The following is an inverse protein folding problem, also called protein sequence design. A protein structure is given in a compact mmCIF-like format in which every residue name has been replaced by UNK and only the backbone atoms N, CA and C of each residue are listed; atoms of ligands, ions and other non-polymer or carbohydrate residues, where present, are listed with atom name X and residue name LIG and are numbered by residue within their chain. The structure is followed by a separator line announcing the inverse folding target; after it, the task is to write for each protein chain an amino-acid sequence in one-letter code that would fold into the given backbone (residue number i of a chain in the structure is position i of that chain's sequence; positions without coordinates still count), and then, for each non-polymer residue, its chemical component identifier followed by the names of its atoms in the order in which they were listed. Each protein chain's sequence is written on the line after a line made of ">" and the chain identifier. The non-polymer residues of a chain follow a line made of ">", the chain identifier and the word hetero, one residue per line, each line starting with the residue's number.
data_IF_869624682476
#
_entry.id   IF_869624682476
#
_cell.length_a   1.000
_cell.length_b   1.000
_cell.length_c   1.000
_cell.angle_alpha   90.00
_cell.angle_beta   90.00
_cell.angle_gamma   90.00
#
_symmetry.space_group_name_H-M   'P 1'
#
loop_
_entity.id
_entity.type
_entity.pdbx_description
1 polymer ?
#
# COMPACT_ATOMS: atom_id res chain seq x y z
N UNK A 1 28.42 -62.42 -36.81
CA UNK A 1 27.17 -61.80 -35.36
C UNK A 1 27.29 -61.16 -34.55
N UNK A 2 28.44 -60.12 -34.96
CA UNK A 2 29.24 -59.50 -33.56
C UNK A 2 28.81 -57.89 -34.25
N UNK A 3 28.27 -57.80 -35.60
CA UNK A 3 28.31 -55.86 -35.76
C UNK A 3 26.54 -55.25 -35.78
N UNK A 4 25.55 -56.52 -35.56
CA UNK A 4 24.33 -55.76 -35.48
C UNK A 4 24.09 -55.34 -34.30
N UNK A 5 24.66 -55.77 -32.86
CA UNK A 5 24.22 -55.36 -31.72
C UNK A 5 25.09 -54.54 -31.03
N UNK A 6 25.91 -53.88 -32.33
CA UNK A 6 26.65 -52.49 -31.50
C UNK A 6 25.61 -51.20 -32.16
N UNK A 7 24.93 -51.24 -33.41
CA UNK A 7 23.85 -50.26 -33.91
C UNK A 7 23.26 -49.92 -33.00
N UNK A 8 22.60 -51.02 -32.38
CA UNK A 8 21.20 -50.99 -31.46
C UNK A 8 21.57 -50.04 -30.34
N UNK A 9 22.41 -50.47 -29.68
CA UNK A 9 23.36 -49.35 -28.50
C UNK A 9 23.40 -47.97 -28.53
N UNK A 10 24.08 -47.96 -29.64
CA UNK A 10 24.15 -46.38 -30.72
C UNK A 10 23.10 -45.40 -30.53
N UNK A 11 21.83 -46.58 -30.77
CA UNK A 11 20.59 -45.53 -31.35
C UNK A 11 19.62 -45.78 -29.72
N UNK A 12 19.92 -46.15 -29.53
CA UNK A 12 18.93 -46.32 -27.57
C UNK A 12 19.99 -44.81 -26.76
N UNK A 13 20.74 -44.80 -26.96
CA UNK A 13 21.67 -43.69 -26.25
C UNK A 13 21.18 -42.39 -26.65
N UNK A 14 21.48 -42.20 -27.96
CA UNK A 14 20.60 -40.84 -28.44
C UNK A 14 19.37 -40.63 -27.93
N UNK A 15 18.36 -41.24 -27.68
CA UNK A 15 17.13 -40.72 -27.08
C UNK A 15 16.88 -41.02 -25.53
N UNK A 16 17.82 -40.69 -24.91
CA UNK A 16 17.79 -40.21 -23.40
C UNK A 16 18.45 -38.81 -22.71
N UNK A 17 18.59 -37.90 -23.86
CA UNK A 17 19.38 -37.13 -24.07
C UNK A 17 18.07 -36.06 -24.45
N UNK A 18 16.99 -36.18 -24.54
CA UNK A 18 16.45 -35.13 -25.12
C UNK A 18 14.95 -34.84 -24.96
N UNK A 19 14.97 -35.39 -23.55
CA UNK A 19 13.95 -34.61 -22.43
C UNK A 19 14.20 -33.82 -21.07
N UNK A 20 15.16 -33.16 -21.20
CA UNK A 20 15.51 -31.40 -21.01
C UNK A 20 13.94 -30.98 -21.30
N UNK A 21 13.10 -31.71 -20.70
CA UNK A 21 11.86 -30.63 -20.33
C UNK A 21 12.09 -29.31 -21.00
N UNK A 22 11.57 -28.53 -21.98
CA UNK A 22 11.49 -26.91 -22.02
C UNK A 22 10.84 -26.55 -20.91
N UNK A 23 11.38 -26.42 -19.87
CA UNK A 23 9.93 -25.69 -18.54
C UNK A 23 10.08 -24.42 -19.06
N UNK A 24 8.69 -24.00 -19.75
CA UNK A 24 8.07 -22.93 -19.97
C UNK A 24 8.71 -21.45 -19.81
N UNK A 25 9.50 -20.98 -19.96
CA UNK A 25 10.42 -19.83 -19.66
C UNK A 25 9.43 -18.65 -18.98
N UNK A 26 9.74 -18.99 -17.34
CA UNK A 26 8.90 -18.03 -16.57
C UNK A 26 8.99 -16.54 -16.54
N UNK A 27 7.91 -15.58 -16.67
CA UNK A 27 8.17 -14.39 -17.20
C UNK A 27 8.81 -13.62 -16.09
N UNK A 28 9.54 -13.25 -16.72
CA UNK A 28 10.31 -12.15 -15.81
C UNK A 28 11.79 -12.69 -14.73
N UNK A 29 12.20 -13.83 -14.89
CA UNK A 29 13.07 -15.13 -14.99
C UNK A 29 13.90 -15.24 -15.72
N UNK A 30 15.25 -15.03 -15.35
CA UNK A 30 16.62 -15.45 -16.10
C UNK A 30 17.65 -16.39 -15.33
N UNK A 31 18.58 -16.48 -14.76
CA UNK A 31 19.70 -17.15 -14.55
C UNK A 31 20.06 -16.60 -13.69
N UNK A 32 20.12 -15.29 -14.30
CA UNK A 32 21.11 -14.00 -13.22
C UNK A 32 19.93 -12.60 -12.38
N UNK A 33 18.79 -12.86 -12.94
CA UNK A 33 17.86 -11.72 -12.79
C UNK A 33 16.43 -12.24 -12.63
N UNK A 34 16.12 -11.18 -11.83
CA UNK A 34 14.36 -11.32 -11.53
C UNK A 34 14.09 -10.28 -11.64
N UNK A 35 13.19 -10.11 -12.86
CA UNK A 35 12.06 -8.59 -12.73
C UNK A 35 10.99 -8.12 -12.07
N UNK A 36 10.88 -7.39 -11.52
CA UNK A 36 9.65 -6.99 -10.97
C UNK A 36 9.28 -5.52 -11.45
N UNK A 37 7.79 -5.63 -11.30
CA UNK A 37 7.13 -4.74 -12.16
C UNK A 37 6.05 -3.75 -11.16
N UNK A 38 6.66 -2.34 -11.46
CA UNK A 38 5.62 -1.31 -10.54
C UNK A 38 5.16 -0.12 -11.34
N UNK A 39 3.94 -0.34 -11.62
CA UNK A 39 2.99 0.63 -12.14
C UNK A 39 2.46 1.48 -10.56
N UNK A 40 2.78 2.85 -10.64
CA UNK A 40 2.44 3.98 -9.53
C UNK A 40 2.34 4.76 -10.58
N UNK A 41 1.76 5.87 -9.46
CA UNK A 41 1.72 7.74 -10.01
C UNK A 41 2.93 8.48 -9.56
N UNK A 42 3.66 8.28 -10.85
CA UNK A 42 4.81 8.94 -10.53
C UNK A 42 4.71 10.60 -10.64
N UNK A 43 3.51 10.98 -11.77
CA UNK A 43 3.26 11.89 -11.81
C UNK A 43 1.32 12.04 -11.49
N UNK A 44 0.84 13.35 -11.76
CA UNK A 44 -0.68 13.45 -11.30
C UNK A 44 -0.93 13.72 -10.01
N UNK A 45 -2.43 14.13 -9.82
CA UNK A 45 -2.25 14.15 -8.36
C UNK A 45 -2.35 13.36 -7.11
N UNK A 46 -1.99 12.28 -7.01
CA UNK A 46 -1.37 11.10 -6.64
C UNK A 46 0.09 11.34 -6.36
N UNK A 47 1.20 11.89 -6.95
CA UNK A 47 2.29 11.91 -7.91
C UNK A 47 3.51 11.97 -6.09
N UNK A 48 2.78 12.21 -4.92
CA UNK A 48 3.57 12.59 -3.86
C UNK A 48 3.98 10.65 -3.58
N UNK A 49 2.90 10.29 -4.17
CA UNK A 49 2.60 8.31 -3.28
C UNK A 49 3.99 7.81 -4.06
N UNK A 50 3.96 8.25 -5.26
CA UNK A 50 5.19 7.54 -6.33
C UNK A 50 6.76 7.85 -5.08
N UNK A 51 7.17 7.88 -4.25
CA UNK A 51 7.75 7.84 -3.75
C UNK A 51 8.09 6.70 -3.08
N UNK A 52 6.99 5.71 -2.79
CA UNK A 52 7.00 4.49 -2.40
C UNK A 52 7.40 3.26 -3.38
N UNK A 53 7.62 3.61 -5.07
CA UNK A 53 8.34 3.12 -5.72
C UNK A 53 9.91 3.55 -5.74
N UNK A 54 9.89 4.73 -5.43
CA UNK A 54 11.22 5.34 -5.49
C UNK A 54 11.48 4.65 -4.34
N UNK A 55 11.44 4.37 -3.25
CA UNK A 55 12.21 3.32 -2.00
C UNK A 55 12.25 2.08 -2.44
N UNK A 56 11.29 1.50 -3.45
CA UNK A 56 11.44 -0.04 -3.80
C UNK A 56 12.60 -0.31 -4.43
N UNK A 57 12.77 0.71 -5.53
CA UNK A 57 14.22 0.91 -6.27
C UNK A 57 15.06 1.01 -5.12
N UNK A 58 15.35 1.55 -4.22
CA UNK A 58 16.63 2.34 -3.24
C UNK A 58 16.53 0.82 -2.50
N UNK A 59 15.68 0.30 -2.14
CA UNK A 59 15.52 -0.82 -1.46
C UNK A 59 16.14 -1.93 -2.68
N UNK A 60 15.90 -2.43 -3.48
CA UNK A 60 16.48 -3.31 -4.56
C UNK A 60 17.75 -3.48 -4.49
N UNK A 61 18.18 -1.83 -5.09
CA UNK A 61 19.63 -1.46 -4.91
C UNK A 61 20.50 -1.94 -3.96
N UNK A 62 20.04 -1.74 -2.58
CA UNK A 62 20.70 -2.59 -1.37
C UNK A 62 20.88 -3.73 -1.49
N UNK A 63 19.57 -4.71 -1.56
CA UNK A 63 19.66 -6.09 -1.80
C UNK A 63 20.47 -6.31 -2.91
N UNK A 64 20.70 -6.12 -3.97
CA UNK A 64 21.68 -6.03 -5.28
C UNK A 64 22.76 -6.00 -4.60
N UNK A 65 23.63 -4.89 -3.97
CA UNK A 65 25.02 -5.14 -3.50
C UNK A 65 25.18 -5.77 -2.49
N UNK A 66 23.88 -6.36 -1.54
CA UNK A 66 24.42 -7.89 -0.74
C UNK A 66 24.46 -9.43 -1.44
N UNK A 67 24.34 -8.62 -2.97
CA UNK A 67 24.45 -10.03 -3.50
C UNK A 67 22.96 -10.56 -4.41
N UNK A 68 22.01 -10.03 -4.20
CA UNK A 68 21.03 -10.58 -4.85
C UNK A 68 19.90 -11.29 -4.24
N UNK A 69 19.43 -12.29 -4.92
CA UNK A 69 18.28 -13.13 -3.80
C UNK A 69 18.50 -14.30 -4.74
N UNK A 70 18.46 -15.30 -3.95
CA UNK A 70 19.19 -16.39 -4.71
C UNK A 70 20.10 -16.58 -6.16
N UNK A 71 20.72 -15.76 -5.67
CA UNK A 71 22.42 -15.91 -6.89
C UNK A 71 21.50 -15.03 -8.33
N UNK A 72 20.62 -14.61 -7.73
CA UNK A 72 19.72 -13.25 -9.10
C UNK A 72 19.40 -12.03 -8.35
N UNK A 73 20.17 -11.08 -9.45
CA UNK A 73 20.05 -9.65 -8.85
C UNK A 73 18.54 -9.13 -9.42
N UNK A 74 17.90 -8.04 -8.38
CA UNK A 74 16.57 -7.73 -8.91
C UNK A 74 16.97 -6.67 -10.15
N UNK A 75 15.78 -6.40 -10.72
CA UNK A 75 15.61 -5.40 -11.96
C UNK A 75 14.29 -5.03 -11.46
N UNK A 76 14.19 -3.80 -11.46
CA UNK A 76 12.64 -2.64 -11.78
C UNK A 76 12.26 -2.60 -13.16
N UNK A 77 11.05 -2.55 -13.20
CA UNK A 77 10.59 -2.33 -14.78
C UNK A 77 9.30 -1.14 -14.09
N UNK A 78 9.40 -0.05 -13.81
CA UNK A 78 8.72 0.76 -13.64
C UNK A 78 8.17 1.74 -14.64
N UNK A 79 6.68 1.88 -14.15
CA UNK A 79 5.54 3.19 -15.13
C UNK A 79 4.78 3.85 -14.77
N UNK A 80 5.03 4.74 -15.15
CA UNK A 80 4.12 5.91 -15.01
C UNK A 80 2.47 5.70 -15.18
N UNK A 81 1.33 5.44 -14.07
CA UNK A 81 0.40 5.54 -14.20
C UNK A 81 -0.57 7.06 -14.25
N UNK A 82 0.40 8.26 -13.60
CA UNK A 82 -0.19 9.26 -13.66
C UNK A 82 -1.85 9.47 -12.35
N UNK A 83 -1.80 7.86 -11.66
CA UNK A 83 -3.44 7.66 -10.83
C UNK A 83 -4.22 7.51 -11.75
N UNK A 84 -3.98 7.46 -13.12
CA UNK A 84 -5.10 6.24 -13.87
C UNK A 84 -5.21 5.37 -13.87
N UNK A 85 -6.75 4.64 -13.73
CA UNK A 85 -6.84 3.41 -13.71
C UNK A 85 -6.67 2.59 -15.22
N UNK A 86 -7.36 3.38 -16.02
CA UNK A 86 -6.73 2.85 -18.01
C UNK A 86 -5.60 2.76 -18.23
N UNK A 87 -4.55 3.67 -18.00
CA UNK A 87 -2.99 3.73 -17.51
C UNK A 87 -2.20 2.60 -17.06
N UNK A 88 -2.91 2.73 -15.63
CA UNK A 88 -2.40 1.37 -15.00
C UNK A 88 -2.61 0.03 -15.52
N UNK A 89 -3.79 -0.08 -16.27
CA UNK A 89 -4.77 -1.39 -16.80
C UNK A 89 -3.60 -1.95 -18.15
N UNK A 90 -3.38 -0.66 -18.87
CA UNK A 90 -2.52 -1.15 -19.74
C UNK A 90 -0.77 -1.16 -19.62
N UNK A 91 -0.42 -0.41 -18.71
CA UNK A 91 1.05 -0.56 -18.06
C UNK A 91 1.20 -2.52 -17.64
N UNK A 92 0.17 -2.59 -16.95
CA UNK A 92 0.29 -4.20 -16.22
C UNK A 92 0.09 -5.03 -17.28
N UNK A 93 -0.81 -4.71 -18.66
CA UNK A 93 -1.19 -5.79 -20.15
C UNK A 93 0.48 -5.36 -20.68
N UNK A 94 1.19 -4.55 -20.72
CA UNK A 94 2.73 -4.54 -21.20
C UNK A 94 3.63 -5.23 -20.59
N UNK A 95 3.63 -4.92 -19.03
CA UNK A 95 4.42 -5.87 -18.11
C UNK A 95 4.16 -7.61 -17.89
N UNK A 96 2.71 -7.86 -17.71
CA UNK A 96 2.48 -9.29 -17.99
C UNK A 96 3.12 -10.50 -17.84
N UNK A 97 4.05 -10.31 -19.19
CA UNK A 97 5.04 -11.19 -20.41
C UNK A 97 6.13 -11.06 -19.56
N UNK A 98 6.51 -9.85 -19.10
CA UNK A 98 8.18 -9.06 -18.97
C UNK A 98 8.49 -9.16 -17.44
N UNK A 99 7.49 -9.27 -16.29
CA UNK A 99 7.59 -9.13 -15.24
C UNK A 99 7.19 -10.75 -14.54
N UNK A 100 7.97 -10.99 -13.58
CA UNK A 100 7.62 -12.24 -12.74
C UNK A 100 6.87 -11.88 -11.60
N UNK A 101 6.71 -10.73 -10.89
CA UNK A 101 5.40 -10.27 -10.31
C UNK A 101 5.26 -8.26 -10.22
N UNK A 102 4.34 -7.85 -9.85
CA UNK A 102 4.49 -6.70 -9.41
C UNK A 102 3.81 -5.94 -7.98
N UNK A 103 4.56 -5.02 -7.43
CA UNK A 103 4.29 -4.63 -6.03
C UNK A 103 3.32 -3.63 -6.28
N UNK A 104 3.09 -2.95 -5.12
CA UNK A 104 2.52 -1.62 -5.37
C UNK A 104 1.65 -0.96 -5.94
N UNK A 105 0.75 -1.65 -6.99
CA UNK A 105 -0.43 -0.96 -7.46
C UNK A 105 -1.37 -0.47 -6.65
N UNK A 106 -1.26 1.09 -7.07
CA UNK A 106 -1.69 2.03 -6.50
C UNK A 106 -3.14 2.74 -6.61
N UNK A 107 -3.90 2.68 -5.76
CA UNK A 107 -5.20 3.45 -5.85
C UNK A 107 -6.69 2.82 -6.19
N UNK A 108 -7.28 2.44 -5.09
CA UNK A 108 -8.78 2.02 -4.99
C UNK A 108 -9.70 1.82 -6.60
N UNK A 109 -9.53 3.33 -6.88
CA UNK A 109 -10.31 3.37 -8.46
C UNK A 109 -9.12 2.02 -9.35
N UNK A 110 -7.90 2.50 -9.44
CA UNK A 110 -7.08 1.09 -10.07
C UNK A 110 -6.98 0.21 -9.71
N UNK A 111 -6.89 -0.31 -8.38
CA UNK A 111 -7.22 -1.74 -8.36
C UNK A 111 -8.32 -2.69 -8.82
N UNK A 112 -9.74 -1.68 -8.87
CA UNK A 112 -10.81 -1.91 -8.91
C UNK A 112 -10.78 -2.06 -10.42
N UNK A 113 -10.21 -1.46 -11.48
CA UNK A 113 -9.79 -1.59 -13.28
C UNK A 113 -8.85 -2.61 -13.27
N UNK A 114 -8.20 -2.81 -12.60
CA UNK A 114 -7.18 -3.80 -13.09
C UNK A 114 -7.14 -5.16 -12.24
N UNK A 115 -8.59 -5.41 -11.37
CA UNK A 115 -8.16 -6.71 -10.79
C UNK A 115 -8.57 -7.94 -11.55
N UNK A 116 -9.62 -7.86 -12.78
CA UNK A 116 -9.79 -8.99 -13.71
C UNK A 116 -8.96 -9.29 -14.27
N UNK A 117 -7.88 -8.14 -14.66
CA UNK A 117 -6.50 -8.34 -15.39
C UNK A 117 -5.86 -9.51 -14.51
N UNK A 118 -5.59 -9.00 -13.61
CA UNK A 118 -4.87 -9.29 -12.61
C UNK A 118 -4.77 -10.75 -12.16
N UNK A 119 -5.98 -11.31 -12.35
CA UNK A 119 -6.14 -12.69 -12.54
C UNK A 119 -6.15 -13.29 -13.41
N UNK A 120 -6.76 -12.76 -14.75
CA UNK A 120 -6.62 -13.57 -15.85
C UNK A 120 -5.08 -13.90 -16.39
N UNK A 121 -4.23 -12.75 -16.35
CA UNK A 121 -2.98 -12.80 -16.00
C UNK A 121 -2.07 -13.89 -15.19
N UNK A 122 -3.17 -14.13 -14.22
CA UNK A 122 -2.19 -14.85 -12.98
C UNK A 122 -0.96 -13.74 -12.68
N UNK A 123 -0.83 -13.28 -12.71
CA UNK A 123 0.38 -11.80 -12.30
C UNK A 123 0.37 -12.00 -10.46
N UNK A 124 1.44 -11.80 -10.79
CA UNK A 124 1.47 -12.19 -8.77
C UNK A 124 1.62 -10.44 -8.41
N UNK A 125 0.79 -10.25 -7.09
CA UNK A 125 0.45 -8.87 -7.20
C UNK A 125 0.25 -8.54 -5.53
N UNK A 126 1.44 -8.23 -5.41
CA UNK A 126 2.31 -8.11 -3.76
C UNK A 126 1.83 -6.61 -3.12
N UNK A 127 1.63 -6.42 -1.89
CA UNK A 127 1.12 -5.48 -1.44
C UNK A 127 0.43 -3.93 -2.21
N UNK A 128 -0.96 -4.58 -2.93
CA UNK A 128 -1.43 -3.19 -3.56
C UNK A 128 -1.69 -2.56 -2.71
N UNK A 129 -1.35 -0.98 -3.10
CA UNK A 129 -2.03 0.05 -1.61
C UNK A 129 -3.74 0.65 -2.65
N UNK A 130 -4.30 0.17 -1.79
CA UNK A 130 -5.97 0.28 -2.20
C UNK A 130 -7.07 -0.26 -1.10
N UNK A 131 -7.72 0.22 -1.00
CA UNK A 131 -9.03 -0.53 -0.48
C UNK A 131 -9.19 -2.13 -0.11
N UNK A 132 -9.04 -2.85 0.48
CA UNK A 132 -8.74 -4.53 0.99
C UNK A 132 -10.04 -4.87 0.36
N UNK A 133 -11.32 -4.60 0.56
CA UNK A 133 -12.57 -4.54 0.52
C UNK A 133 -12.86 -5.03 -1.48
N UNK A 134 -11.84 -4.38 -1.91
CA UNK A 134 -11.68 -4.70 -3.69
C UNK A 134 -11.29 -6.14 -3.81
N UNK A 135 -10.46 -6.70 -2.95
CA UNK A 135 -10.08 -8.25 -3.60
C UNK A 135 -10.80 -9.02 -2.08
N UNK A 136 -11.45 -8.53 -1.02
CA UNK A 136 -12.48 -9.76 -0.45
C UNK A 136 -13.40 -9.55 -1.17
N UNK A 137 -14.26 -8.74 -1.78
CA UNK A 137 -15.31 -9.66 -2.54
C UNK A 137 -14.60 -10.26 -3.75
N UNK A 138 -13.82 -10.66 -4.14
CA UNK A 138 -13.65 -11.70 -4.86
C UNK A 138 -13.66 -13.39 -5.10
N UNK A 139 -13.98 -13.73 -5.73
CA UNK A 139 -14.10 -14.99 -5.29
C UNK A 139 -12.69 -15.52 -5.59
N UNK A 140 -12.35 -16.83 -4.35
CA UNK A 140 -10.80 -16.96 -4.08
C UNK A 140 -10.01 -17.48 -4.91
N UNK A 141 -10.87 -18.11 -6.01
CA UNK A 141 -9.84 -18.61 -6.89
C UNK A 141 -9.41 -17.41 -8.18
N UNK A 142 -9.59 -16.16 -7.87
CA UNK A 142 -9.10 -14.84 -8.38
C UNK A 142 -8.17 -14.25 -7.64
N UNK A 143 -8.19 -14.89 -6.26
CA UNK A 143 -6.95 -14.03 -5.11
C UNK A 143 -6.20 -14.60 -5.10
N UNK A 144 -5.88 -16.17 -5.72
CA UNK A 144 -4.55 -16.81 -5.28
C UNK A 144 -3.70 -16.34 -5.39
N UNK A 145 -3.10 -15.25 -6.69
CA UNK A 145 -1.70 -14.06 -6.96
C UNK A 145 -1.78 -13.03 -6.58
N UNK A 146 -2.16 -12.48 -5.32
CA UNK A 146 -2.75 -11.32 -4.63
C UNK A 146 -2.34 -11.63 -3.11
N UNK A 147 -1.66 -10.90 -2.87
CA UNK A 147 -1.59 -10.81 -1.56
C UNK A 147 -1.35 -9.44 -0.63
N UNK A 148 -2.06 -8.77 0.13
CA UNK A 148 -2.55 -7.86 0.69
C UNK A 148 -2.02 -7.43 2.05
N UNK A 149 -1.63 -6.44 2.16
CA UNK A 149 -1.26 -5.93 3.26
C UNK A 149 -2.07 -4.29 3.27
N UNK A 150 -2.56 -4.36 3.45
CA UNK A 150 -2.94 -2.88 3.48
C UNK A 150 -4.65 -2.48 3.90
N UNK A 151 -5.43 -1.35 4.62
CA UNK A 151 -6.36 -1.72 5.61
C UNK A 151 -7.55 -1.45 4.55
N UNK A 152 -9.01 -1.76 5.07
CA UNK A 152 -9.70 -1.59 5.23
C UNK A 152 -10.35 -0.42 4.82
N UNK A 153 -10.76 0.65 4.39
CA UNK A 153 -11.16 2.40 4.41
C UNK A 153 -12.27 2.11 5.22
N UNK A 154 -13.44 1.58 5.21
CA UNK A 154 -14.63 1.55 6.04
C UNK A 154 -14.17 0.86 7.22
N UNK A 155 -13.08 0.01 7.72
CA UNK A 155 -12.98 -0.45 9.06
C UNK A 155 -12.07 0.57 9.94
N UNK A 156 -11.17 1.12 8.82
CA UNK A 156 -10.44 2.36 9.19
C UNK A 156 -11.52 3.35 9.40
N UNK A 157 -12.41 4.23 8.71
CA UNK A 157 -13.35 4.88 8.96
C UNK A 157 -13.95 4.87 10.34
N UNK A 158 -14.75 3.65 10.25
CA UNK A 158 -15.69 3.39 11.67
C UNK A 158 -14.70 3.69 12.85
N UNK A 159 -13.06 3.68 12.95
CA UNK A 159 -12.35 3.31 14.10
C UNK A 159 -11.79 5.06 14.06
N UNK A 160 -11.39 6.28 13.14
CA UNK A 160 -11.53 7.38 13.02
C UNK A 160 -13.11 8.30 13.36
N UNK A 161 -14.15 7.87 12.86
CA UNK A 161 -15.29 8.25 13.73
C UNK A 161 -15.22 8.17 14.90
N UNK A 162 -15.17 6.81 15.33
CA UNK A 162 -14.85 6.97 17.08
C UNK A 162 -14.45 7.50 17.73
N UNK A 163 -13.32 7.81 17.31
CA UNK A 163 -12.37 8.71 17.90
C UNK A 163 -12.48 9.98 17.99
N UNK A 164 -12.87 10.34 17.06
CA UNK A 164 -13.76 11.77 16.97
C UNK A 164 -14.81 12.09 17.61
N UNK A 165 -15.36 11.17 18.21
CA UNK A 165 -16.77 11.35 19.04
C UNK A 165 -16.16 11.27 20.61
N UNK A 166 -15.49 10.13 20.82
CA UNK A 166 -15.25 9.16 21.81
C UNK A 166 -13.74 10.55 22.62
N UNK A 167 -12.79 10.27 21.67
CA UNK A 167 -11.97 11.22 22.06
C UNK A 167 -11.71 12.31 22.25
N UNK A 168 -12.08 12.71 21.10
CA UNK A 168 -12.04 14.53 20.26
C UNK A 168 -13.30 15.03 21.34
N UNK A 169 -14.57 14.54 21.47
CA UNK A 169 -15.75 14.55 21.81
C UNK A 169 -16.44 15.73 21.19
N UNK A 170 -16.25 15.21 19.33
CA UNK A 170 -16.85 15.73 18.19
C UNK A 170 -18.60 15.06 18.32
N UNK A 171 -19.59 16.41 17.91
CA UNK A 171 -20.84 15.78 17.95
C UNK A 171 -21.59 16.11 16.38
N UNK A 172 -20.70 16.63 15.57
CA UNK A 172 -21.59 16.87 14.41
C UNK A 172 -19.98 16.65 13.94
N UNK A 173 -19.56 15.41 12.54
CA UNK A 173 -18.77 15.21 12.02
C UNK A 173 -18.87 15.34 10.44
N UNK A 174 -18.32 15.91 9.69
CA UNK A 174 -18.49 16.11 8.21
C UNK A 174 -17.27 15.06 7.66
N UNK A 175 -17.80 14.53 6.01
CA UNK A 175 -16.51 13.56 5.23
C UNK A 175 -16.14 14.34 4.22
N UNK A 176 -15.52 14.82 3.86
CA UNK A 176 -14.37 14.79 2.63
C UNK A 176 -13.84 14.14 1.63
N UNK A 177 -14.30 13.70 0.93
CA UNK A 177 -13.76 12.30 -0.15
C UNK A 177 -13.73 12.37 -1.66
N UNK A 178 -12.82 11.53 -1.53
CA UNK A 178 -12.18 11.39 -3.00
C UNK A 178 -13.84 10.37 -3.87
N UNK A 179 -14.72 10.98 -4.62
CA UNK A 179 -15.47 10.45 -5.87
C UNK A 179 -14.97 8.99 -6.37
N UNK A 180 -14.43 8.14 -5.47
CA UNK A 180 -14.49 6.75 -6.01
C UNK A 180 -14.77 5.61 -4.69
N UNK A 181 -13.96 4.75 -5.06
CA UNK A 181 -13.87 3.46 -4.18
C UNK A 181 -13.11 3.48 -3.17
N UNK A 182 -12.35 4.12 -2.64
CA UNK A 182 -11.27 5.04 -1.89
C UNK A 182 -12.27 5.70 -0.55
N UNK A 183 -13.00 6.49 -1.33
CA UNK A 183 -13.64 8.00 -0.24
C UNK A 183 -14.72 7.10 -0.10
N UNK A 184 -15.67 6.83 -1.05
CA UNK A 184 -16.64 6.07 -0.85
C UNK A 184 -16.48 4.53 -0.01
N UNK A 185 -15.55 4.11 0.38
CA UNK A 185 -15.45 3.14 1.23
C UNK A 185 -14.92 3.74 2.87
N UNK A 186 -14.27 4.93 2.93
CA UNK A 186 -14.65 6.08 4.02
C UNK A 186 -15.37 6.35 4.46
N UNK A 187 -16.63 7.15 3.66
CA UNK A 187 -18.04 7.18 4.22
C UNK A 187 -19.03 6.14 4.58
N UNK A 188 -18.68 4.95 3.89
CA UNK A 188 -19.34 3.96 4.13
C UNK A 188 -19.12 3.66 5.92
N UNK A 189 -17.60 3.68 6.11
CA UNK A 189 -17.36 3.27 7.51
C UNK A 189 -17.51 4.13 8.80
N UNK A 190 -17.43 5.91 8.14
CA UNK A 190 -17.90 6.94 8.54
C UNK A 190 -19.56 6.64 9.33
N UNK A 191 -20.60 5.88 8.21
CA UNK A 191 -22.00 6.07 8.60
C UNK A 191 -22.19 4.70 9.21
N UNK A 192 -21.14 3.54 9.48
CA UNK A 192 -21.53 2.90 10.22
C UNK A 192 -21.27 2.65 11.48
N UNK A 193 -19.78 3.38 11.65
CA UNK A 193 -19.65 4.09 12.83
C UNK A 193 -20.94 4.82 13.76
N UNK A 194 -20.67 6.10 13.38
CA UNK A 194 -21.87 7.07 13.95
C UNK A 194 -23.50 5.86 14.50
N UNK A 195 -23.63 5.33 13.11
CA UNK A 195 -24.88 4.25 13.34
C UNK A 195 -24.39 3.45 15.23
N UNK A 196 -23.04 2.60 14.96
CA UNK A 196 -22.52 2.04 16.49
C UNK A 196 -22.46 2.64 17.70
N UNK A 197 -22.60 4.12 17.76
CA UNK A 197 -22.13 5.26 18.63
C UNK A 197 -23.74 5.65 19.34
N UNK A 198 -24.82 4.96 19.07
CA UNK A 198 -26.29 5.29 19.86
C UNK A 198 -26.65 6.94 19.78
N UNK A 199 -26.33 7.60 18.75
CA UNK A 199 -26.89 9.09 18.78
C UNK A 199 -26.02 10.08 19.50
N UNK A 200 -24.36 9.42 20.02
CA UNK A 200 -23.34 10.21 20.40
C UNK A 200 -23.07 11.05 19.54
N UNK A 201 -23.06 11.06 17.83
CA UNK A 201 -22.69 11.86 16.94
C UNK A 201 -23.23 11.82 15.97
N UNK A 202 -23.42 12.42 15.09
CA UNK A 202 -24.03 12.60 13.54
C UNK A 202 -23.22 13.02 12.27
N UNK A 203 -23.81 12.74 11.33
CA UNK A 203 -22.92 13.51 9.71
C UNK A 203 -23.44 14.62 9.66
N UNK A 204 -22.96 15.22 9.71
CA UNK A 204 -23.00 16.89 9.48
C UNK A 204 -23.85 17.27 8.18
N UNK A 205 -22.61 16.51 7.68
CA UNK A 205 -22.60 16.34 5.79
C UNK A 205 -21.20 15.88 4.89
N UNK A 206 -21.25 15.27 3.85
CA UNK A 206 -20.54 14.46 3.09
C UNK A 206 -19.89 15.17 1.69
N UNK A 207 -18.85 15.52 1.87
CA UNK A 207 -18.94 16.50 0.66
C UNK A 207 -17.63 15.86 -0.62
N UNK A 208 -18.09 15.28 -1.50
CA UNK A 208 -17.24 14.83 -2.75
C UNK A 208 -16.60 15.74 -3.42
N UNK A 209 -15.36 14.84 -3.95
CA UNK A 209 -13.93 15.83 -4.95
C UNK A 209 -13.97 14.73 -5.56
N UNK A 210 -13.92 15.32 -6.58
CA UNK A 210 -12.97 14.91 -8.20
C UNK A 210 -11.48 15.13 -8.40
N UNK A 211 -10.52 13.86 -8.63
CA UNK A 211 -9.47 14.10 -8.58
C UNK A 211 -8.72 15.23 -9.48
N UNK A 212 -9.40 15.69 -10.47
CA UNK A 212 -9.38 15.96 -11.38
C UNK A 212 -9.59 17.89 -10.66
N UNK A 213 -9.78 18.16 -9.63
CA UNK A 213 -10.23 19.81 -8.72
C UNK A 213 -9.27 19.93 -8.62
N UNK A 214 -8.86 20.98 -9.18
CA UNK A 214 -8.18 22.12 -8.85
C UNK A 214 -8.26 23.20 -7.71
N UNK A 215 -9.67 23.70 -7.67
CA UNK A 215 -10.12 24.28 -6.20
C UNK A 215 -10.95 23.88 -5.77
N UNK A 216 -10.69 23.86 -4.23
CA UNK A 216 -11.59 23.52 -3.39
C UNK A 216 -12.36 24.84 -2.18
N UNK A 217 -12.35 25.70 -2.79
CA UNK A 217 -12.99 26.70 -2.15
C UNK A 217 -14.60 26.24 -1.51
N UNK A 218 -15.17 26.43 -2.66
CA UNK A 218 -16.68 25.87 -2.70
C UNK A 218 -17.00 24.62 -1.87
N UNK A 219 -15.66 23.91 -1.80
CA UNK A 219 -15.92 22.24 -1.23
C UNK A 219 -15.83 22.77 0.30
N UNK A 220 -14.68 23.83 0.89
CA UNK A 220 -14.22 23.99 2.36
C UNK A 220 -15.72 25.02 2.53
N UNK A 221 -16.78 25.58 1.97
CA UNK A 221 -17.32 26.69 2.31
C UNK A 221 -18.73 25.92 2.59
N UNK A 222 -19.09 24.34 1.64
CA UNK A 222 -20.42 23.51 2.20
C UNK A 222 -19.47 22.53 3.63
N UNK A 223 -18.38 22.52 3.99
CA UNK A 223 -17.73 21.36 5.24
C UNK A 223 -18.15 22.91 6.03
N UNK A 224 -17.55 24.07 5.55
CA UNK A 224 -18.29 25.31 6.71
C UNK A 224 -19.73 25.20 7.19
N UNK A 225 -20.62 24.79 6.40
CA UNK A 225 -21.78 25.34 6.35
C UNK A 225 -22.34 24.16 6.51
N UNK A 226 -22.13 23.03 7.16
CA UNK A 226 -22.77 21.74 7.65
C UNK A 226 -22.12 21.87 8.96
N UNK A 227 -21.72 22.65 9.79
CA UNK A 227 -21.60 22.99 11.09
C UNK A 227 -20.87 21.76 11.83
N UNK A 228 -20.09 21.29 11.22
CA UNK A 228 -19.35 19.87 12.08
C UNK A 228 -17.98 20.81 12.89
N UNK A 229 -18.10 19.64 13.76
CA UNK A 229 -16.48 20.55 14.54
C UNK A 229 -15.44 19.79 14.80
N UNK A 230 -15.44 18.37 13.64
CA UNK A 230 -14.69 17.56 13.04
C UNK A 230 -15.21 16.87 11.78
N UNK A 231 -13.88 17.58 11.23
CA UNK A 231 -13.97 16.76 9.75
C UNK A 231 -12.94 15.69 9.88
N UNK A 232 -13.62 14.40 8.47
CA UNK A 232 -12.46 13.31 8.14
C UNK A 232 -12.55 13.64 6.75
N UNK A 233 -10.75 13.12 6.26
CA UNK A 233 -10.47 13.60 5.00
C UNK A 233 -10.12 11.98 4.74
N UNK A 234 -10.37 11.68 3.55
CA UNK A 234 -10.14 10.39 2.35
C UNK A 234 -9.76 11.40 1.12
N UNK A 235 -8.39 11.47 0.77
CA UNK A 235 -8.26 12.53 -0.34
C UNK A 235 -6.77 11.82 -0.41
N UNK A 236 -6.10 12.60 -1.93
CA UNK A 236 -4.83 12.30 -2.15
C UNK A 236 -4.05 13.23 -0.82
N UNK A 237 -2.71 13.49 -0.52
CA UNK A 237 -1.72 14.20 -0.23
C UNK A 237 -2.22 15.92 -0.62
N UNK A 238 -2.11 15.93 -1.93
CA UNK A 238 -2.53 17.37 -2.52
C UNK A 238 -3.33 18.00 -2.17
N UNK A 239 -4.65 17.00 -2.48
CA UNK A 239 -6.16 17.65 -1.76
C UNK A 239 -6.55 17.64 -0.32
N UNK A 240 -6.10 16.55 0.26
CA UNK A 240 -6.10 16.58 1.70
C UNK A 240 -5.15 18.16 2.53
N UNK A 241 -4.21 18.35 1.77
CA UNK A 241 -3.47 19.72 1.68
C UNK A 241 -4.32 20.95 1.43
N UNK A 242 -5.02 21.14 0.38
CA UNK A 242 -5.60 22.60 -0.16
C UNK A 242 -7.00 22.32 0.64
N UNK A 243 -7.83 21.33 0.99
CA UNK A 243 -9.16 21.36 1.37
C UNK A 243 -8.84 21.84 2.63
N UNK A 244 -7.39 21.96 3.63
CA UNK A 244 -7.41 22.22 4.65
C UNK A 244 -7.00 23.66 4.92
N UNK A 245 -6.28 24.51 3.44
CA UNK A 245 -5.70 25.71 3.28
C UNK A 245 -7.24 26.63 2.80
N UNK A 246 -7.66 25.74 2.38
CA UNK A 246 -9.25 26.73 1.98
C UNK A 246 -10.34 26.30 2.95
N UNK A 247 -10.10 25.55 3.70
CA UNK A 247 -11.59 25.57 5.07
C UNK A 247 -10.49 26.43 6.04
N UNK A 248 -9.05 27.01 6.23
CA UNK A 248 -8.68 27.92 6.93
C UNK A 248 -8.94 28.92 6.28
N UNK A 249 -8.39 29.53 5.19
CA UNK A 249 -9.01 30.83 4.62
C UNK A 249 -10.62 31.20 4.99
N UNK A 250 -11.19 30.38 5.20
CA UNK A 250 -12.70 30.11 4.92
C UNK A 250 -13.04 30.55 6.68
N UNK A 251 -12.28 30.41 7.31
CA UNK A 251 -12.07 30.85 8.79
C UNK A 251 -12.65 29.79 9.71
N UNK A 252 -12.68 28.23 9.02
CA UNK A 252 -12.96 26.99 9.24
C UNK A 252 -11.77 26.37 9.82
N UNK A 253 -12.06 26.25 11.35
CA UNK A 253 -10.70 25.12 11.83
C UNK A 253 -11.04 23.95 12.35
N UNK A 254 -12.37 22.98 12.01
CA UNK A 254 -12.68 22.26 13.00
C UNK A 254 -11.20 20.99 13.51
N UNK A 255 -11.49 19.77 13.99
CA UNK A 255 -10.64 19.00 14.07
C UNK A 255 -10.67 18.45 13.06
N UNK A 256 -9.23 17.55 12.97
CA UNK A 256 -9.17 17.06 11.63
C UNK A 256 -8.62 15.60 11.90
N UNK A 257 -9.13 14.59 11.11
CA UNK A 257 -8.87 13.43 11.02
C UNK A 257 -8.85 12.90 10.11
N UNK A 258 -7.89 11.93 8.98
CA UNK A 258 -7.85 11.88 7.86
C UNK A 258 -7.36 10.31 8.04
N UNK A 259 -7.24 9.60 7.00
CA UNK A 259 -7.07 8.33 6.32
C UNK A 259 -5.60 7.97 6.42
N UNK A 260 -4.99 6.72 6.38
CA UNK A 260 -3.82 6.41 5.69
C UNK A 260 -2.99 6.84 5.00
N UNK A 261 -3.46 7.14 3.72
CA UNK A 261 -2.96 7.67 2.70
C UNK A 261 -2.43 9.39 3.25
N UNK A 262 -2.90 9.86 4.26
CA UNK A 262 -2.42 11.26 4.35
C UNK A 262 -1.36 11.01 5.88
N UNK A 263 -1.05 9.96 6.15
CA UNK A 263 -0.46 9.56 7.30
C UNK A 263 0.74 9.78 7.36
N UNK A 264 1.65 10.45 5.89
CA UNK A 264 3.03 11.03 5.58
C UNK A 264 3.39 12.40 6.84
N UNK A 265 3.89 12.39 8.37
CA UNK A 265 3.09 13.73 9.02
C UNK A 265 4.31 14.44 8.17
N UNK A 266 5.34 13.94 8.00
CA UNK A 266 6.73 14.89 7.67
C UNK A 266 6.47 15.69 6.15
N UNK A 267 5.76 15.25 5.15
CA UNK A 267 4.95 15.65 4.42
C UNK A 267 3.79 16.65 4.03
N UNK A 268 2.70 16.16 5.40
CA UNK A 268 1.75 17.38 5.45
C UNK A 268 1.92 18.30 6.28
N UNK A 269 3.04 18.23 7.46
CA UNK A 269 3.40 19.34 7.95
C UNK A 269 4.45 20.31 7.43
N UNK A 270 5.04 19.85 6.15
CA UNK A 270 5.64 20.59 5.07
C UNK A 270 4.57 21.34 4.40
N UNK A 271 3.59 20.67 4.13
CA UNK A 271 2.43 21.24 3.22
C UNK A 271 1.71 22.61 3.51
N UNK A 272 1.49 22.36 5.19
CA UNK A 272 0.33 22.69 5.52
C UNK A 272 0.68 23.36 7.30
N UNK A 273 2.02 23.34 7.62
CA UNK A 273 2.33 23.78 8.84
C UNK A 273 1.47 23.60 10.01
N UNK A 274 1.64 24.48 10.98
CA UNK A 274 0.58 24.80 12.12
C UNK A 274 -1.11 24.45 11.84
N UNK A 275 -1.37 24.25 10.51
CA UNK A 275 -3.02 23.77 10.19
C UNK A 275 -2.76 22.74 10.17
N UNK A 276 -1.60 21.37 9.99
CA UNK A 276 -1.70 20.38 10.57
C UNK A 276 -1.42 19.75 12.09
N UNK A 277 -1.24 21.00 13.09
CA UNK A 277 -1.22 20.37 14.25
C UNK A 277 -2.46 20.09 14.79
N UNK A 278 -2.55 18.97 15.37
CA UNK A 278 -3.53 18.30 16.40
C UNK A 278 -4.37 17.57 15.23
N UNK A 279 -3.66 17.43 14.06
CA UNK A 279 -4.41 16.73 13.43
C UNK A 279 -4.29 14.88 13.83
N UNK A 280 -5.59 13.89 13.74
CA UNK A 280 -5.05 12.46 13.77
C UNK A 280 -5.48 11.84 12.26
N UNK A 281 -4.54 10.80 12.26
CA UNK A 281 -4.72 9.98 10.88
C UNK A 281 -4.63 8.71 11.23
N UNK A 282 -5.22 8.01 10.67
CA UNK A 282 -4.05 6.26 10.63
C UNK A 282 -3.01 6.01 9.99
N UNK A 283 -2.08 5.67 10.96
CA UNK A 283 -1.18 5.40 10.32
C UNK A 283 -0.16 4.24 9.84
N UNK A 284 0.80 4.19 9.20
CA UNK A 284 1.30 2.82 9.27
C UNK A 284 1.60 1.96 10.18
N UNK A 285 1.66 0.90 9.98
CA UNK A 285 2.35 -0.38 11.00
C UNK A 285 3.73 -0.14 11.11
N UNK A 286 3.87 0.80 11.30
CA UNK A 286 5.68 0.65 11.97
C UNK A 286 6.18 2.29 10.99
N UNK A 287 6.59 3.12 11.97
CA UNK A 287 6.80 4.36 12.10
C UNK A 287 8.49 4.93 11.70
N UNK A 288 8.64 5.92 11.00
CA UNK A 288 10.04 6.28 10.90
C UNK A 288 10.77 6.30 11.76
N UNK A 289 9.91 6.98 12.95
CA UNK A 289 10.67 7.47 14.31
C UNK A 289 10.96 6.53 15.26
N UNK A 290 10.60 5.10 15.10
CA UNK A 290 10.95 3.85 15.84
C UNK A 290 11.86 2.74 15.43
N UNK A 291 12.25 2.44 16.28
CA UNK A 291 13.62 1.92 15.33
C UNK A 291 13.99 1.22 14.55
N UNK A 292 13.19 0.15 14.62
CA UNK A 292 12.73 -0.80 13.39
C UNK A 292 12.73 0.19 12.29
N UNK A 293 11.92 1.21 11.95
CA UNK A 293 11.56 2.05 11.14
C UNK A 293 12.71 2.80 10.32
N UNK A 294 13.81 3.09 11.42
CA UNK A 294 14.70 4.05 11.50
C UNK A 294 15.35 3.09 10.84
N UNK A 295 15.74 2.16 11.18
CA UNK A 295 16.53 1.35 10.28
C UNK A 295 16.57 1.18 8.56
N UNK A 296 15.45 1.40 8.70
CA UNK A 296 15.12 0.84 7.27
C UNK A 296 15.53 1.92 6.83
N UNK A 297 14.86 3.06 7.21
CA UNK A 297 15.07 4.58 6.19
C UNK A 297 16.06 5.39 5.86
N UNK A 298 17.38 4.63 6.95
CA UNK A 298 18.79 4.80 6.71
C UNK A 298 19.31 4.18 5.75
N UNK A 299 18.61 2.79 5.48
CA UNK A 299 19.23 2.33 4.00
C UNK A 299 18.60 3.16 2.97
N UNK A 300 17.24 3.68 3.12
CA UNK A 300 16.76 3.76 1.79
C UNK A 300 17.38 5.55 1.94
N UNK A 301 17.61 6.41 2.06
CA UNK A 301 18.07 7.31 2.37
C UNK A 301 19.40 7.62 1.93
N UNK A 302 20.00 6.60 2.34
CA UNK A 302 21.83 6.29 1.93
C UNK A 302 21.80 6.11 0.61
N UNK A 303 20.39 5.19 -0.13
CA UNK A 303 20.39 4.54 -1.59
C UNK A 303 19.90 6.04 -2.56
N UNK A 304 19.20 6.52 -2.10
CA UNK A 304 18.39 7.63 -2.29
C UNK A 304 18.24 9.03 -1.48
N UNK A 305 18.92 9.74 -1.77
CA UNK A 305 18.73 11.04 -0.67
C UNK A 305 17.62 11.66 -1.14
N UNK A 306 17.14 11.78 -1.48
CA UNK A 306 15.51 12.65 -2.46
C UNK A 306 14.82 11.46 -1.63
N UNK A 307 14.69 11.17 -0.69
CA UNK A 307 13.65 9.81 0.44
C UNK A 307 13.72 10.56 1.74
N UNK A 308 14.38 11.55 2.15
CA UNK A 308 15.05 12.72 3.21
C UNK A 308 13.40 13.65 3.23
N UNK A 309 12.50 13.55 4.60
CA UNK A 309 11.57 14.37 4.28
C UNK A 309 10.39 13.33 3.75
N UNK A 310 10.74 12.64 3.28
CA UNK A 310 9.54 11.49 3.04
C UNK A 310 9.24 10.27 3.51
N UNK A 311 9.61 10.01 4.73
CA UNK A 311 10.05 8.84 5.16
C UNK A 311 8.94 7.71 5.55
N UNK A 312 7.67 8.43 5.91
CA UNK A 312 7.00 7.10 6.15
C UNK A 312 6.04 6.74 5.08
N UNK A 313 6.26 7.53 3.64
CA UNK A 313 5.67 6.99 2.24
C UNK A 313 6.66 6.15 1.45
N UNK A 314 8.62 6.41 2.26
CA UNK A 314 9.30 5.42 1.55
C UNK A 314 9.17 4.46 2.10
N UNK A 315 9.04 4.42 3.59
CA UNK A 315 8.81 2.90 4.33
C UNK A 315 7.34 2.02 4.22
N UNK A 316 6.67 3.25 3.53
CA UNK A 316 5.63 1.87 3.09
C UNK A 316 5.71 1.30 1.84
N UNK A 317 6.57 1.96 0.81
CA UNK A 317 7.37 1.51 -0.14
C UNK A 317 8.32 0.21 0.20
N UNK A 318 9.30 0.20 1.07
CA UNK A 318 9.97 -0.82 1.85
C UNK A 318 9.45 -1.87 1.70
N UNK A 319 8.11 -1.76 3.03
CA UNK A 319 7.34 -2.53 3.23
C UNK A 319 6.86 -3.56 2.26
N UNK A 320 6.35 -3.06 0.78
CA UNK A 320 5.97 -4.16 0.02
C UNK A 320 6.99 -4.88 -1.05
N UNK A 321 8.11 -4.25 -1.00
CA UNK A 321 9.21 -4.77 -1.22
C UNK A 321 9.88 -5.84 -0.32
N UNK A 322 10.13 -5.87 0.68
CA UNK A 322 10.41 -6.33 1.74
C UNK A 322 9.32 -7.88 1.40
N UNK A 323 8.24 -7.70 1.71
CA UNK A 323 7.15 -8.54 1.33
C UNK A 323 7.64 -9.85 0.43
N UNK A 324 7.60 -8.92 -1.16
CA UNK A 324 7.86 -9.67 -2.48
C UNK A 324 9.51 -10.71 -2.25
N UNK A 325 10.44 -9.66 -1.52
CA UNK A 325 11.75 -10.46 -1.07
C UNK A 325 11.48 -11.97 -0.41
N UNK A 326 11.20 -11.41 0.55
CA UNK A 326 10.81 -13.09 1.47
C UNK A 326 10.13 -14.05 1.03
N UNK A 327 9.17 -13.62 0.03
CA UNK A 327 8.59 -14.95 -0.55
C UNK A 327 9.42 -15.16 -1.90
N UNK A 328 10.27 -14.28 -2.58
CA UNK A 328 11.08 -14.74 -3.51
C UNK A 328 12.60 -15.70 -2.88
N UNK A 329 12.54 -15.21 -1.25
CA UNK A 329 13.74 -16.20 -0.50
C UNK A 329 13.15 -17.52 -0.66
N UNK A 330 12.05 -17.51 0.03
CA UNK A 330 11.31 -18.94 0.57
C UNK A 330 11.12 -19.82 -0.69
N UNK A 331 10.85 -18.83 -2.00
CA UNK A 331 10.14 -19.55 -3.06
C UNK A 331 11.71 -20.78 -3.65
N UNK A 332 13.35 -20.03 -3.43
CA UNK A 332 14.09 -20.51 -3.68
C UNK A 332 14.73 -20.22 -5.27
N UNK A 333 15.29 -20.93 -5.91
CA UNK A 333 15.77 -21.25 -7.13
C UNK A 333 14.82 -21.69 -8.05
N UNK A 334 14.50 -21.89 -8.01
CA UNK A 334 13.39 -23.14 -9.20
C UNK A 334 12.32 -22.00 -9.08
N UNK A 335 12.07 -21.01 -9.53
CA UNK A 335 11.06 -20.02 -9.25
C UNK A 335 9.93 -19.92 -10.34
N UNK A 336 8.74 -20.25 -9.88
CA UNK A 336 7.40 -20.10 -10.32
C UNK A 336 6.49 -19.51 -10.11
N UNK A 337 5.68 -19.02 -10.70
CA UNK A 337 4.80 -17.96 -10.02
C UNK A 337 3.56 -19.02 -8.95
N UNK A 338 3.61 -19.87 -9.16
CA UNK A 338 3.02 -20.92 -8.70
C UNK A 338 4.19 -21.43 -7.05
N UNK A 339 5.54 -21.80 -7.23
CA UNK A 339 6.34 -22.23 -6.27
C UNK A 339 6.30 -21.21 -5.48
N UNK A 340 5.92 -19.84 -5.45
CA UNK A 340 6.15 -18.17 -5.19
C UNK A 340 4.66 -18.43 -4.22
N UNK A 341 3.85 -18.71 -5.11
CA UNK A 341 2.25 -18.72 -3.70
C UNK A 341 2.29 -19.49 -2.79
N UNK A 342 2.82 -21.24 -3.06
CA UNK A 342 2.80 -21.79 -2.32
C UNK A 342 3.66 -21.29 -0.92
N UNK A 343 5.24 -20.63 -1.31
CA UNK A 343 5.93 -19.88 0.02
C UNK A 343 5.28 -19.19 0.82
N UNK A 344 4.43 -18.10 0.04
CA UNK A 344 3.58 -17.13 0.70
C UNK A 344 2.77 -17.98 1.73
N UNK A 345 1.75 -19.01 1.04
CA UNK A 345 1.22 -19.26 1.96
C UNK A 345 1.62 -19.79 2.90
N UNK A 346 2.71 -21.06 2.96
CA UNK A 346 3.16 -21.63 3.87
C UNK A 346 3.58 -20.64 5.09
N UNK A 347 4.02 -19.08 4.97
CA UNK A 347 4.06 -18.03 5.62
C UNK A 347 3.78 -17.70 7.10
N UNK A 348 3.58 -18.25 7.88
CA UNK A 348 3.00 -17.98 9.61
C UNK A 348 4.15 -16.61 9.20
N UNK A 349 3.15 -15.50 9.19
CA UNK A 349 3.21 -14.16 9.87
C UNK A 349 3.59 -14.43 11.36
N UNK A 350 5.02 -14.67 12.08
CA UNK A 350 5.00 -14.64 13.15
C UNK A 350 4.90 -13.54 13.54
N UNK A 351 4.04 -12.84 14.16
CA UNK A 351 3.48 -11.43 15.13
C UNK A 351 4.59 -11.16 15.93
N UNK A 352 5.65 -10.15 15.13
CA UNK A 352 6.18 -9.73 15.92
C UNK A 352 5.78 -7.94 16.19
N UNK A 353 4.75 -7.44 16.15
CA UNK A 353 3.78 -6.53 16.15
C UNK A 353 2.94 -6.20 16.50
N UNK A 354 1.70 -7.17 17.33
CA UNK A 354 1.28 -6.88 18.11
C UNK A 354 1.81 -6.13 19.67
N UNK A 355 1.70 -4.89 19.41
CA UNK A 355 1.85 -4.21 21.04
C UNK A 355 1.27 -4.79 21.78
N UNK A 356 1.88 -5.46 23.05
CA UNK A 356 0.93 -6.35 24.09
C UNK A 356 0.31 -4.30 24.67
N UNK A 357 -0.97 -4.84 24.66
CA UNK A 357 -1.72 -3.83 25.51
C UNK A 357 -1.01 -4.00 27.22
N UNK A 358 -0.27 -2.61 27.31
CA UNK A 358 -0.16 -3.02 28.79
C UNK A 358 -0.77 -3.56 29.67
N UNK A 359 -1.01 -4.57 30.28
CA UNK A 359 -2.18 -5.23 31.23
C UNK A 359 -2.37 -4.21 32.34
N UNK A 360 -3.38 -4.61 32.82
CA UNK A 360 -4.53 -3.41 33.89
C UNK A 360 -3.32 -3.97 35.21
N UNK A 361 -2.59 -4.39 35.17
CA UNK A 361 -2.12 -4.41 36.74
C UNK A 361 -0.52 -3.85 36.55
N UNK A 362 -0.25 -2.76 35.94
CA UNK A 362 0.73 -2.06 35.57
C UNK A 362 0.37 -0.13 36.47
N UNK A 363 -1.13 0.01 36.66
CA UNK A 363 -1.01 1.17 38.20
C UNK A 363 -0.19 1.03 39.30
N UNK A 364 1.03 1.30 39.17
CA UNK A 364 1.21 1.44 40.65
C UNK A 364 1.02 2.97 41.09
N UNK A 365 -0.05 2.80 42.12
CA UNK A 365 -0.08 3.88 42.83
C UNK A 365 0.81 4.83 43.23
N UNK A 366 0.83 6.17 42.69
CA UNK A 366 1.87 6.97 43.30
C UNK A 366 1.10 8.12 44.42
N UNK A 367 0.99 7.73 45.39
CA UNK A 367 0.33 8.56 46.67
C UNK A 367 1.33 9.66 46.85
N UNK A 368 1.04 10.46 46.26
CA UNK A 368 1.23 11.64 46.92
C UNK A 368 1.85 12.12 48.54
N UNK A 369 2.93 12.14 48.91
CA UNK A 369 2.93 12.29 50.53
C UNK A 369 3.58 13.64 50.66
N UNK A 370 2.47 14.63 51.20
CA UNK A 370 2.48 15.98 51.81
C UNK A 370 3.41 15.97 52.72
N UNK A 371 4.73 16.57 52.64
CA UNK A 371 4.82 17.62 53.79
C UNK A 371 6.37 18.30 53.32
#
# INVERSE_FOLDING_TARGET
>A
MRLKTLVIALLAGAFAAGSAQAQGRVPGVTDTEITIGLTTPLSGPAAAWGNTAVAMEAWTRYLNDQGGINGRKIKVELKDDGYNPGRAVANLKEMKDSVFLNVGLLGSAVLNAAKEDVAEYKLLTINPYGDVAIWAKQPKAKLRYVFVNYPDYADEAEFLVKQSVELLGARKVAVFYQNDDYGKGGLEGVNRGLKGLGGKGSLAGAVAYEVTDRELGTHALKLKESGADAVIIYSTITHGANIVKEMAKAGYRPKILASFPLGDYTIMYKLLGELWEGAHFAGPNISAAEPAGKAIVDILTKYEPKLVGKENTALTGAVGIIIAVEGLKKAGRNLTRESYVEAMEGTRVSRPWVSRRPSPSARTSTTASTR
#
